data_IF_179645979092
#
_entry.id   IF_179645979092
#
_cell.length_a   1.000
_cell.length_b   1.000
_cell.length_c   1.000
_cell.angle_alpha   90.00
_cell.angle_beta   90.00
_cell.angle_gamma   90.00
#
_symmetry.space_group_name_H-M   'P 1'
#
loop_
_entity.id
_entity.type
_entity.pdbx_description
1 polymer ?
#
# COMPACT_ATOMS: atom_id res chain seq x y z
N UNK A 1 14.81 10.28 -49.00
CA UNK A 1 15.09 10.95 -47.48
C UNK A 1 13.89 10.03 -46.93
N UNK A 2 14.01 9.13 -46.25
CA UNK A 2 14.84 8.32 -45.43
C UNK A 2 14.23 9.36 -44.46
N UNK A 3 13.09 9.09 -43.27
CA UNK A 3 13.13 9.10 -41.46
C UNK A 3 13.00 8.56 -41.45
N UNK A 4 14.02 8.11 -39.99
CA UNK A 4 14.02 7.11 -39.50
C UNK A 4 12.56 6.64 -38.42
N UNK A 5 12.06 5.50 -38.26
CA UNK A 5 11.23 5.24 -37.55
C UNK A 5 12.09 5.07 -35.62
N UNK A 6 11.61 6.30 -35.06
CA UNK A 6 12.35 6.22 -33.14
C UNK A 6 12.24 4.59 -33.17
N UNK A 7 13.47 4.17 -32.66
CA UNK A 7 14.04 3.01 -32.08
C UNK A 7 13.76 3.64 -30.50
N UNK A 8 12.38 2.68 -30.40
CA UNK A 8 11.70 2.14 -28.64
C UNK A 8 13.29 1.81 -28.40
N UNK A 9 13.43 2.21 -27.27
CA UNK A 9 14.62 1.25 -26.57
C UNK A 9 13.97 0.22 -25.72
N UNK A 10 14.30 -0.87 -26.10
CA UNK A 10 13.80 -2.34 -25.80
C UNK A 10 13.41 -1.96 -23.59
N UNK A 11 12.47 -2.03 -22.76
CA UNK A 11 11.90 -1.78 -21.48
C UNK A 11 12.56 -3.11 -21.48
N UNK A 12 13.95 -3.21 -20.72
CA UNK A 12 14.67 -4.34 -19.65
C UNK A 12 13.21 -4.53 -19.35
N UNK A 13 12.83 -5.94 -19.35
CA UNK A 13 11.77 -6.68 -18.20
C UNK A 13 13.08 -7.11 -17.21
N UNK A 14 12.64 -6.32 -16.46
CA UNK A 14 13.16 -6.95 -15.11
C UNK A 14 13.16 -8.31 -14.75
N UNK A 15 14.02 -9.64 -15.23
CA UNK A 15 13.59 -11.10 -14.95
C UNK A 15 13.06 -11.55 -13.70
N UNK A 16 12.00 -11.58 -13.64
CA UNK A 16 11.06 -12.18 -12.73
C UNK A 16 11.47 -13.10 -11.67
N UNK A 17 12.58 -13.36 -10.65
CA UNK A 17 13.70 -13.83 -10.27
C UNK A 17 12.85 -15.43 -10.06
N UNK A 18 13.43 -16.61 -10.60
CA UNK A 18 13.63 -17.81 -10.40
C UNK A 18 13.09 -17.77 -8.75
N UNK A 19 12.24 -18.59 -8.32
CA UNK A 19 11.49 -18.76 -7.24
C UNK A 19 12.67 -20.12 -7.45
N UNK A 20 13.29 -20.35 -6.31
CA UNK A 20 14.31 -22.04 -5.89
C UNK A 20 13.51 -22.51 -5.63
N UNK A 21 12.80 -23.48 -5.87
CA UNK A 21 12.28 -24.59 -5.36
C UNK A 21 12.91 -25.23 -4.28
N UNK A 22 13.06 -24.45 -2.84
CA UNK A 22 13.99 -25.71 -2.11
C UNK A 22 13.30 -26.70 -1.97
N UNK A 23 14.08 -27.88 -2.48
CA UNK A 23 13.39 -29.96 -1.83
C UNK A 23 12.61 -29.88 -0.94
N UNK A 24 11.29 -30.21 -0.94
CA UNK A 24 11.02 -30.83 0.15
C UNK A 24 11.48 -31.25 1.35
N UNK A 25 12.07 -30.98 2.35
CA UNK A 25 12.41 -31.32 3.57
C UNK A 25 11.56 -31.91 4.33
N UNK A 26 10.89 -33.06 4.22
CA UNK A 26 9.95 -34.17 4.95
C UNK A 26 10.39 -33.59 6.65
N UNK A 27 9.44 -32.64 7.11
CA UNK A 27 9.51 -32.63 8.52
C UNK A 27 9.09 -33.49 8.94
N UNK A 28 9.48 -34.64 9.85
CA UNK A 28 9.12 -35.10 10.37
C UNK A 28 8.77 -34.80 11.84
N UNK A 29 7.79 -34.17 11.69
CA UNK A 29 6.47 -34.32 12.91
C UNK A 29 6.46 -35.49 14.11
N UNK A 30 7.86 -35.25 14.89
CA UNK A 30 7.49 -36.65 16.19
C UNK A 30 6.43 -35.86 17.03
N UNK A 31 5.22 -36.52 16.85
CA UNK A 31 4.67 -36.50 17.87
C UNK A 31 4.26 -36.65 19.56
N UNK A 32 5.90 -36.03 19.85
CA UNK A 32 6.33 -35.95 21.12
C UNK A 32 6.55 -34.84 22.28
N UNK A 33 5.93 -34.55 22.51
CA UNK A 33 5.59 -33.33 23.74
C UNK A 33 5.91 -31.84 24.00
N UNK A 34 4.98 -31.32 23.10
CA UNK A 34 5.29 -30.15 23.25
C UNK A 34 4.62 -29.46 24.81
N UNK A 35 4.79 -29.83 25.93
CA UNK A 35 4.76 -29.34 27.32
C UNK A 35 5.05 -27.66 27.24
N UNK A 36 3.95 -26.99 26.70
CA UNK A 36 4.05 -25.22 26.63
C UNK A 36 4.05 -25.32 27.93
N UNK A 37 5.79 -24.90 28.56
CA UNK A 37 6.02 -24.29 29.60
C UNK A 37 5.12 -22.76 29.71
N UNK A 38 4.29 -22.88 30.37
CA UNK A 38 3.52 -21.38 30.43
C UNK A 38 4.14 -20.62 32.34
N UNK A 39 5.17 -20.98 31.80
CA UNK A 39 6.26 -19.71 32.75
C UNK A 39 7.53 -19.51 32.42
N UNK A 40 7.36 -18.21 32.05
CA UNK A 40 8.66 -17.25 31.81
C UNK A 40 9.14 -16.96 30.89
N UNK A 41 8.49 -16.49 30.11
CA UNK A 41 8.83 -15.77 28.87
C UNK A 41 8.15 -14.21 28.06
N UNK A 42 7.16 -13.53 29.54
CA UNK A 42 5.98 -12.54 29.24
C UNK A 42 6.88 -11.22 29.53
N UNK A 43 8.43 -11.12 28.63
CA UNK A 43 9.14 -9.90 28.79
C UNK A 43 9.72 -9.43 27.23
N UNK A 44 8.94 -10.45 26.65
CA UNK A 44 9.62 -10.39 25.30
C UNK A 44 7.99 -10.49 23.93
N UNK A 45 6.96 -10.22 24.73
CA UNK A 45 5.77 -10.24 23.94
C UNK A 45 5.70 -8.58 23.16
N UNK A 46 6.40 -8.46 22.76
CA UNK A 46 6.86 -7.48 21.94
C UNK A 46 5.73 -6.59 21.13
N UNK A 47 5.01 -5.45 21.55
CA UNK A 47 3.70 -5.33 21.53
C UNK A 47 3.54 -4.84 19.85
N UNK A 48 3.33 -5.62 19.10
CA UNK A 48 3.20 -5.92 17.36
C UNK A 48 2.17 -4.75 17.51
N UNK A 49 0.75 -4.98 17.96
CA UNK A 49 -0.46 -3.90 18.10
C UNK A 49 0.67 -2.73 18.18
N UNK A 50 0.52 -2.63 19.46
CA UNK A 50 1.36 -0.80 19.55
C UNK A 50 1.74 -0.21 18.83
N UNK A 51 3.02 -1.04 18.13
CA UNK A 51 3.86 -0.49 17.35
C UNK A 51 3.47 -0.78 15.71
N UNK A 52 2.70 -1.28 15.36
CA UNK A 52 1.92 -1.31 13.61
C UNK A 52 1.04 0.23 14.19
N UNK A 53 0.37 0.59 15.55
CA UNK A 53 -0.22 1.51 15.86
C UNK A 53 0.39 2.60 15.91
N UNK A 54 1.48 2.76 16.13
CA UNK A 54 2.55 3.68 15.70
C UNK A 54 3.40 4.56 14.62
N UNK A 55 3.12 3.30 14.27
CA UNK A 55 3.41 3.79 12.71
C UNK A 55 2.78 3.74 11.73
N UNK A 56 1.19 3.72 11.92
CA UNK A 56 0.60 4.04 11.21
C UNK A 56 -0.60 5.12 11.32
N UNK A 57 -0.13 5.52 12.62
CA UNK A 57 -1.13 6.78 13.24
C UNK A 57 -0.10 7.82 13.80
N UNK A 58 -0.28 9.34 13.32
CA UNK A 58 0.33 10.35 13.45
C UNK A 58 0.24 10.47 15.16
N UNK A 59 0.76 11.57 15.83
CA UNK A 59 1.24 11.73 17.33
C UNK A 59 -0.55 12.51 17.65
N UNK A 60 -1.22 13.34 16.72
CA UNK A 60 -1.94 13.67 17.03
C UNK A 60 -3.52 12.47 16.79
N UNK A 61 -3.33 11.79 16.47
CA UNK A 61 -4.05 10.21 16.65
C UNK A 61 -4.77 10.02 15.16
N UNK A 62 -4.61 10.91 14.34
CA UNK A 62 -4.78 10.31 12.86
C UNK A 62 -4.25 9.38 12.30
N UNK A 63 -4.88 8.53 11.78
CA UNK A 63 -4.36 7.04 11.09
C UNK A 63 -3.89 7.40 9.21
N UNK A 64 -3.39 6.54 8.97
CA UNK A 64 -3.70 5.93 7.47
C UNK A 64 -5.07 6.36 6.73
N UNK A 65 -5.74 5.51 7.92
CA UNK A 65 -7.28 5.95 7.29
C UNK A 65 -8.12 6.44 7.32
N UNK A 66 -7.81 7.19 8.52
CA UNK A 66 -8.47 8.70 8.61
C UNK A 66 -7.72 9.78 7.45
N UNK A 67 -6.31 9.50 7.03
CA UNK A 67 -6.34 10.58 5.94
C UNK A 67 -6.65 10.28 4.24
N UNK A 68 -6.85 9.28 4.26
CA UNK A 68 -7.53 9.02 3.24
C UNK A 68 -9.08 9.22 2.52
N UNK A 69 -9.66 8.91 3.99
CA UNK A 69 -10.72 9.57 4.42
C UNK A 69 -10.70 10.61 3.66
N UNK A 70 -10.03 11.53 4.48
CA UNK A 70 -10.45 12.99 5.02
C UNK A 70 -9.78 13.54 3.25
N UNK A 71 -8.62 12.83 2.45
CA UNK A 71 -8.10 13.15 1.25
C UNK A 71 -9.79 13.06 -0.08
N UNK A 72 -9.94 11.83 0.10
CA UNK A 72 -11.38 11.67 -0.64
C UNK A 72 -12.67 13.42 -0.50
N UNK A 73 -12.73 13.41 0.21
CA UNK A 73 -13.54 14.35 1.08
C UNK A 73 -13.35 15.50 0.38
N UNK A 74 -11.95 16.18 0.74
CA UNK A 74 -11.09 16.96 -0.02
C UNK A 74 -11.17 16.84 -1.38
N UNK A 75 -11.00 15.81 -2.19
CA UNK A 75 -11.36 15.82 -3.88
C UNK A 75 -12.33 15.60 -4.57
N UNK A 76 -13.10 15.28 -3.81
CA UNK A 76 -14.56 15.34 -3.98
C UNK A 76 -15.16 16.98 -4.03
N UNK A 77 -14.45 17.76 -3.15
CA UNK A 77 -15.06 19.34 -2.81
C UNK A 77 -14.42 20.08 -3.96
N UNK A 78 -13.42 19.85 -4.07
CA UNK A 78 -12.28 20.32 -5.08
C UNK A 78 -13.41 20.35 -6.19
N UNK A 79 -13.54 19.05 -6.96
CA UNK A 79 -14.00 18.74 -7.95
C UNK A 79 -15.30 19.72 -8.10
N UNK A 80 -16.15 19.54 -7.01
CA UNK A 80 -17.28 20.56 -7.10
C UNK A 80 -17.17 22.02 -7.26
N UNK A 81 -16.06 22.62 -6.76
CA UNK A 81 -15.34 23.91 -7.21
C UNK A 81 -14.79 24.05 -8.64
N UNK A 82 -14.54 22.91 -9.06
CA UNK A 82 -13.32 23.41 -10.66
C UNK A 82 -14.64 23.39 -11.49
N UNK A 83 -16.11 22.39 -11.26
CA UNK A 83 -16.65 22.58 -11.67
C UNK A 83 -17.42 23.91 -11.87
N UNK A 84 -17.85 24.51 -10.98
CA UNK A 84 -18.02 25.83 -10.46
C UNK A 84 -17.49 27.12 -11.80
N UNK A 85 -16.07 26.68 -11.32
CA UNK A 85 -15.36 28.02 -11.80
C UNK A 85 -15.37 27.70 -13.26
N UNK A 86 -15.19 26.18 -13.85
CA UNK A 86 -15.66 26.40 -15.37
C UNK A 86 -16.70 26.68 -15.69
N UNK A 87 -17.79 26.33 -14.88
CA UNK A 87 -19.21 27.29 -15.46
C UNK A 87 -19.44 28.90 -15.59
N UNK A 88 -18.13 29.54 -14.51
CA UNK A 88 -18.32 31.06 -14.44
C UNK A 88 -17.08 31.30 -15.92
N UNK A 89 -16.51 30.34 -16.24
CA UNK A 89 -15.36 30.75 -17.53
C UNK A 89 -15.95 30.63 -18.67
N UNK A 90 -16.91 29.44 -19.06
CA UNK A 90 -17.81 29.05 -19.78
C UNK A 90 -19.11 29.45 -19.63
N UNK A 91 -19.24 30.71 -19.70
CA UNK A 91 -21.29 30.71 -19.40
C UNK A 91 -21.70 30.29 -20.33
N UNK A 92 -22.99 29.46 -20.74
CA UNK A 92 -23.29 29.29 -21.93
C UNK A 92 -23.94 30.39 -22.42
N UNK A 93 -23.79 30.09 -23.93
CA UNK A 93 -23.98 30.76 -24.60
C UNK A 93 -25.81 31.41 -24.72
N UNK A 94 -25.79 32.97 -24.60
CA UNK A 94 -27.06 32.96 -24.40
C UNK A 94 -27.56 32.75 -25.88
N UNK A 95 -28.86 31.65 -25.95
CA UNK A 95 -29.35 31.30 -26.71
C UNK A 95 -30.53 32.83 -27.67
#
# INVERSE_FOLDING_TARGET
>A
MSSRPEQEEPIEETEEGEIMSEEEEDVLLSDDEYEINDDDDDEDNMDLAGLMTSLLATPDGDTVCSALVNLCFQLETQNKILIKMLARMHPPKSA
#
